data_IF_928859986983
#
_entry.id   IF_928859986983
#
_cell.length_a   1.000
_cell.length_b   1.000
_cell.length_c   1.000
_cell.angle_alpha   90.00
_cell.angle_beta   90.00
_cell.angle_gamma   90.00
#
_symmetry.space_group_name_H-M   'P 1'
#
loop_
_entity.id
_entity.type
_entity.pdbx_description
1 polymer ?
#
# COMPACT_ATOMS: atom_id res chain seq x y z
N UNK A 1 -36.14 3.13 46.78
CA UNK A 1 -35.38 2.77 47.41
C UNK A 1 -33.96 2.39 46.41
N UNK A 2 -32.58 3.46 46.55
CA UNK A 2 -31.60 3.21 46.07
C UNK A 2 -30.78 2.02 46.38
N UNK A 3 -30.55 1.17 45.57
CA UNK A 3 -29.71 0.53 45.79
C UNK A 3 -28.26 0.77 45.49
N UNK A 4 -27.08 1.23 46.11
CA UNK A 4 -25.87 1.41 45.90
C UNK A 4 -25.44 1.10 45.40
N UNK A 5 -24.96 -0.36 44.36
CA UNK A 5 -23.87 -1.34 44.01
C UNK A 5 -22.62 -0.89 44.00
N UNK A 6 -21.43 -0.32 45.09
CA UNK A 6 -20.42 -0.06 45.37
C UNK A 6 -19.72 -1.51 45.77
N UNK A 7 -19.15 -1.22 44.14
CA UNK A 7 -18.15 -2.52 43.99
C UNK A 7 -16.69 -2.38 45.55
N UNK A 8 -16.10 -3.56 45.82
CA UNK A 8 -15.29 -3.26 46.87
C UNK A 8 -14.30 -3.24 46.22
N UNK A 9 -13.50 -2.36 46.93
CA UNK A 9 -12.15 -1.78 46.65
C UNK A 9 -11.11 -2.80 46.64
N UNK A 10 -10.88 -4.25 47.23
CA UNK A 10 -10.21 -5.02 47.15
C UNK A 10 -10.68 -5.88 45.95
N UNK A 11 -11.84 -6.25 45.23
CA UNK A 11 -12.37 -6.73 43.96
C UNK A 11 -11.51 -5.86 42.96
N UNK A 12 -12.31 -4.25 42.85
CA UNK A 12 -11.49 -3.31 41.89
C UNK A 12 -9.64 -3.84 42.27
N UNK A 13 -8.84 -3.79 43.14
CA UNK A 13 -7.10 -3.77 43.10
C UNK A 13 -6.73 -4.92 42.58
N UNK A 14 -7.81 -6.19 42.51
CA UNK A 14 -7.28 -7.43 42.15
C UNK A 14 -7.67 -7.42 41.37
N UNK A 15 -8.57 -6.74 40.44
CA UNK A 15 -9.17 -6.94 38.79
C UNK A 15 -8.04 -5.99 37.98
N UNK A 16 -7.29 -5.03 39.07
CA UNK A 16 -6.63 -3.95 38.31
C UNK A 16 -5.36 -4.50 37.73
N UNK A 17 -4.93 -5.89 38.65
CA UNK A 17 -3.61 -6.40 37.98
C UNK A 17 -3.11 -6.57 37.01
N UNK A 18 -4.81 -7.63 36.70
CA UNK A 18 -4.79 -8.64 35.27
C UNK A 18 -5.03 -7.32 33.93
N UNK A 19 -5.25 -5.93 34.18
CA UNK A 19 -5.69 -4.80 33.34
C UNK A 19 -4.29 -4.45 32.54
N UNK A 20 -2.98 -4.58 33.70
CA UNK A 20 -1.38 -4.00 33.84
C UNK A 20 -0.64 -4.97 32.43
N UNK A 21 -1.04 -6.38 33.01
CA UNK A 21 -0.54 -7.45 32.83
C UNK A 21 -1.08 -7.93 31.05
N UNK A 22 -2.28 -7.50 30.48
CA UNK A 22 -3.20 -7.76 29.48
C UNK A 22 -2.49 -6.77 28.24
N UNK A 23 -2.63 -6.40 27.25
CA UNK A 23 -2.41 -5.43 26.04
C UNK A 23 -4.54 -5.15 26.36
N UNK A 24 -4.25 -4.11 26.74
CA UNK A 24 -5.91 -3.65 26.88
C UNK A 24 -6.76 -4.77 25.74
N UNK A 25 -7.68 -5.14 25.82
CA UNK A 25 -8.92 -6.19 24.47
C UNK A 25 -8.86 -4.45 23.00
N UNK A 26 -8.20 -4.46 22.49
CA UNK A 26 -7.99 -3.26 21.73
C UNK A 26 -9.22 -3.82 20.92
N UNK A 27 -9.05 -4.86 20.66
CA UNK A 27 -10.29 -5.48 19.75
C UNK A 27 -11.51 -5.05 20.32
N UNK A 28 -12.08 -4.97 21.26
CA UNK A 28 -12.98 -4.54 21.69
C UNK A 28 -13.49 -2.49 21.76
N UNK A 29 -12.28 -1.95 21.57
CA UNK A 29 -12.54 -0.85 21.18
C UNK A 29 -13.44 0.00 19.93
N UNK A 30 -13.46 -1.31 19.24
CA UNK A 30 -14.03 -0.72 17.81
C UNK A 30 -15.45 -0.96 18.40
N UNK A 31 -16.26 -1.82 19.34
CA UNK A 31 -17.77 -2.18 19.96
C UNK A 31 -18.10 -0.96 20.21
N UNK A 32 -17.90 -0.12 21.11
CA UNK A 32 -18.39 1.12 21.55
C UNK A 32 -18.53 2.28 21.16
N UNK A 33 -19.08 2.30 19.91
CA UNK A 33 -19.37 3.57 19.63
C UNK A 33 -20.24 4.32 20.60
N UNK A 34 -19.77 5.21 21.16
CA UNK A 34 -20.38 6.23 22.34
C UNK A 34 -21.91 6.78 21.40
N UNK A 35 -22.84 6.28 21.64
CA UNK A 35 -23.96 7.22 21.37
C UNK A 35 -23.82 8.98 21.33
N UNK A 36 -23.19 9.60 20.24
CA UNK A 36 -23.07 11.21 20.05
C UNK A 36 -21.24 11.45 19.83
N UNK A 37 -20.33 10.75 20.01
CA UNK A 37 -19.30 10.85 19.80
C UNK A 37 -19.21 10.36 17.90
N UNK A 38 -18.31 11.23 17.29
CA UNK A 38 -17.69 10.68 15.89
C UNK A 38 -17.41 8.97 15.58
N UNK A 39 -18.21 9.06 14.86
CA UNK A 39 -18.15 7.74 14.02
C UNK A 39 -16.73 7.13 13.99
N UNK A 40 -15.87 6.16 14.44
CA UNK A 40 -14.60 5.68 14.33
C UNK A 40 -14.64 5.39 12.87
N UNK A 41 -13.55 6.59 12.20
CA UNK A 41 -13.60 6.74 10.56
C UNK A 41 -12.22 5.28 10.90
N UNK A 42 -12.88 4.78 9.86
CA UNK A 42 -11.37 3.69 9.38
C UNK A 42 -10.39 4.42 8.37
N UNK A 43 -9.19 3.80 8.82
CA UNK A 43 -7.81 4.62 8.52
C UNK A 43 -7.87 4.46 7.10
N UNK A 44 -7.52 5.51 6.05
CA UNK A 44 -7.17 5.41 5.03
C UNK A 44 -6.48 4.83 4.47
N UNK A 45 -6.82 4.32 3.29
CA UNK A 45 -5.30 3.03 2.46
C UNK A 45 -5.08 3.76 1.56
N UNK A 46 -3.78 3.54 1.35
CA UNK A 46 -2.83 3.54 -0.43
C UNK A 46 -2.27 2.50 -1.26
N UNK A 47 -2.94 2.20 -1.71
CA UNK A 47 -2.54 0.95 -2.95
C UNK A 47 -1.77 1.07 -4.08
N UNK A 48 -0.80 0.60 -4.12
CA UNK A 48 -0.29 0.20 -5.65
C UNK A 48 -0.12 -1.06 -6.19
N UNK A 49 -0.39 -0.79 -7.33
CA UNK A 49 -0.50 -2.06 -8.22
C UNK A 49 0.21 -2.06 -9.54
N UNK A 50 1.10 -2.79 -9.87
CA UNK A 50 2.30 -2.93 -10.69
C UNK A 50 2.43 -4.35 -11.86
N UNK A 51 2.07 -3.62 -13.60
CA UNK A 51 1.93 -5.23 -14.64
C UNK A 51 3.27 -4.50 -15.32
N UNK A 52 4.63 -6.06 -14.62
CA UNK A 52 5.60 -5.23 -15.29
C UNK A 52 5.33 -5.60 -16.93
N UNK A 53 4.24 -6.60 -17.86
CA UNK A 53 4.61 -6.67 -18.97
C UNK A 53 3.70 -6.08 -19.81
N UNK A 54 3.47 -4.81 -18.99
CA UNK A 54 2.27 -4.45 -20.48
C UNK A 54 0.74 -5.07 -20.09
N UNK A 55 0.14 -4.41 -21.14
CA UNK A 55 -1.10 -4.81 -21.58
C UNK A 55 -1.30 -5.06 -22.97
N UNK A 56 -2.69 -5.69 -23.32
CA UNK A 56 -3.04 -5.56 -24.78
C UNK A 56 -3.20 -3.99 -24.89
N UNK A 57 -2.57 -3.28 -25.93
CA UNK A 57 -3.50 -1.77 -25.29
C UNK A 57 -4.35 -1.37 -26.03
N UNK A 58 -4.94 -2.53 -27.36
CA UNK A 58 -6.45 -2.31 -27.98
C UNK A 58 -7.25 -2.58 -27.30
N UNK A 59 -7.12 -3.02 -25.92
CA UNK A 59 -8.14 -3.61 -25.07
C UNK A 59 -7.83 -3.45 -23.77
N UNK A 60 -7.39 -2.02 -23.44
CA UNK A 60 -7.22 -1.45 -22.29
C UNK A 60 -6.95 -0.09 -21.91
N UNK A 61 -6.86 0.89 -23.58
CA UNK A 61 -7.32 2.16 -24.06
C UNK A 61 -8.56 2.70 -24.31
N UNK A 62 -9.36 3.45 -23.87
CA UNK A 62 -10.96 3.67 -24.29
C UNK A 62 -10.38 4.75 -25.88
N UNK A 63 -11.13 4.21 -26.53
CA UNK A 63 -11.13 5.07 -27.96
C UNK A 63 -10.92 6.54 -28.02
N UNK A 64 -11.37 7.23 -26.94
CA UNK A 64 -11.57 8.36 -26.73
C UNK A 64 -11.65 8.72 -25.36
N UNK A 65 -11.28 10.21 -24.64
CA UNK A 65 -11.36 10.47 -23.50
C UNK A 65 -13.13 10.28 -23.12
N UNK A 66 -13.80 10.90 -23.61
CA UNK A 66 -15.32 10.56 -23.78
C UNK A 66 -15.86 9.00 -23.70
N UNK A 67 -15.39 8.11 -24.49
CA UNK A 67 -15.77 6.83 -24.09
C UNK A 67 -15.42 6.39 -22.60
N UNK A 68 -14.38 6.87 -22.11
CA UNK A 68 -14.01 6.20 -21.04
C UNK A 68 -14.73 5.67 -20.11
N UNK A 69 -16.10 7.07 -20.09
CA UNK A 69 -17.22 6.33 -18.89
C UNK A 69 -18.37 5.17 -19.47
N UNK A 70 -18.20 5.85 -20.67
CA UNK A 70 -19.93 5.04 -21.59
C UNK A 70 -19.57 3.77 -21.79
N UNK A 71 -18.09 3.53 -22.95
CA UNK A 71 -18.00 2.24 -22.98
C UNK A 71 -16.49 2.03 -22.77
N UNK A 72 -16.06 1.51 -22.17
CA UNK A 72 -14.95 0.93 -20.91
C UNK A 72 -14.29 -0.35 -21.60
N UNK A 73 -13.01 0.13 -21.98
CA UNK A 73 -12.45 -1.47 -22.68
C UNK A 73 -12.90 -2.27 -21.93
N UNK A 74 -12.48 -3.76 -22.45
CA UNK A 74 -12.30 -4.67 -22.33
C UNK A 74 -11.80 -5.26 -21.04
N UNK A 75 -10.72 -4.68 -20.69
CA UNK A 75 -9.40 -4.90 -19.57
C UNK A 75 -9.70 -4.30 -18.15
N UNK A 76 -10.75 -3.37 -18.27
CA UNK A 76 -11.41 -2.07 -17.53
C UNK A 76 -12.58 -2.48 -17.11
N UNK A 77 -13.69 -3.41 -17.70
CA UNK A 77 -14.84 -4.53 -17.45
C UNK A 77 -15.11 -3.87 -16.16
N UNK A 78 -14.04 -5.34 -15.53
CA UNK A 78 -14.52 -5.36 -13.57
C UNK A 78 -14.24 -4.20 -13.24
N UNK A 79 -14.35 -3.22 -13.22
CA UNK A 79 -13.94 -1.50 -12.68
C UNK A 79 -14.89 -1.05 -12.53
N UNK A 80 -16.12 -1.35 -14.07
CA UNK A 80 -17.28 -0.67 -14.26
C UNK A 80 -18.03 -0.38 -12.88
N UNK A 81 -18.48 -0.82 -11.76
CA UNK A 81 -18.88 -0.24 -10.06
C UNK A 81 -17.97 1.27 -9.67
N UNK A 82 -16.82 1.42 -10.43
CA UNK A 82 -16.33 2.77 -9.65
C UNK A 82 -15.62 3.19 -10.56
N UNK A 83 -15.99 3.16 -11.85
CA UNK A 83 -15.61 3.90 -12.80
C UNK A 83 -15.65 5.37 -13.20
N UNK A 84 -16.31 5.53 -12.76
CA UNK A 84 -16.49 7.49 -12.30
C UNK A 84 -15.58 7.86 -11.34
N UNK A 85 -15.26 7.13 -10.29
CA UNK A 85 -14.31 7.60 -9.37
C UNK A 85 -13.06 6.98 -9.97
N UNK A 86 -12.45 6.85 -11.42
CA UNK A 86 -11.25 6.58 -11.98
C UNK A 86 -10.96 7.50 -12.58
N UNK A 87 -9.30 7.68 -12.74
CA UNK A 87 -8.74 8.15 -13.55
C UNK A 87 -8.16 7.68 -14.51
N UNK A 88 -7.93 7.63 -15.90
CA UNK A 88 -7.16 6.88 -17.18
C UNK A 88 -6.18 8.04 -17.37
N UNK A 89 -4.82 7.77 -16.92
CA UNK A 89 -4.12 8.68 -17.77
C UNK A 89 -2.97 8.23 -18.35
N UNK A 90 -2.32 9.07 -19.49
CA UNK A 90 -1.37 8.47 -20.39
C UNK A 90 -0.76 9.52 -20.85
N UNK A 91 0.64 9.08 -21.09
CA UNK A 91 1.66 9.73 -21.03
C UNK A 91 2.67 10.43 -20.18
N UNK A 92 2.86 9.53 -19.39
CA UNK A 92 3.39 9.99 -17.93
C UNK A 92 4.73 9.01 -18.44
N UNK A 93 5.69 9.54 -18.06
CA UNK A 93 7.09 9.11 -18.30
C UNK A 93 7.90 9.05 -17.30
N UNK A 94 8.80 7.96 -16.59
CA UNK A 94 9.96 7.84 -15.25
C UNK A 94 11.14 8.96 -15.17
N UNK A 95 11.71 8.47 -14.57
CA UNK A 95 13.33 9.63 -15.18
C UNK A 95 13.88 9.09 -16.37
N UNK A 96 14.29 9.91 -16.56
CA UNK A 96 15.31 8.67 -18.37
C UNK A 96 16.37 8.30 -17.34
N UNK A 97 16.43 6.97 -17.77
CA UNK A 97 17.11 6.10 -17.52
C UNK A 97 18.30 5.85 -18.01
N UNK A 98 19.15 7.00 -18.87
CA UNK A 98 20.19 7.41 -19.25
C UNK A 98 21.27 7.54 -18.42
N UNK A 99 22.38 7.30 -17.72
CA UNK A 99 23.40 6.22 -18.63
C UNK A 99 23.15 4.98 -18.98
N UNK A 100 22.04 4.30 -18.18
CA UNK A 100 21.88 3.02 -17.77
C UNK A 100 21.29 1.90 -19.07
N UNK A 101 22.23 1.67 -19.99
CA UNK A 101 21.35 1.24 -21.23
C UNK A 101 21.73 -0.17 -21.41
N UNK A 102 21.49 -1.27 -19.94
CA UNK A 102 21.78 -2.70 -20.22
C UNK A 102 20.83 -3.23 -19.24
N UNK A 103 20.04 -2.69 -18.11
CA UNK A 103 19.27 -3.04 -17.01
C UNK A 103 18.17 -2.51 -16.70
N UNK A 104 17.43 -2.59 -18.18
CA UNK A 104 16.13 -2.11 -18.15
C UNK A 104 15.01 -2.63 -16.79
N UNK A 105 14.79 -3.81 -16.46
CA UNK A 105 13.84 -4.35 -15.15
C UNK A 105 14.79 -4.18 -14.13
N UNK A 106 15.91 -4.28 -14.03
CA UNK A 106 16.59 -3.24 -12.62
C UNK A 106 15.92 -1.98 -12.29
N UNK A 107 16.22 -1.04 -13.53
CA UNK A 107 15.91 0.13 -13.67
C UNK A 107 14.54 0.52 -13.11
N UNK A 108 13.58 -0.37 -14.09
CA UNK A 108 11.99 -0.17 -13.81
C UNK A 108 11.63 -0.75 -12.50
N UNK A 109 12.20 -2.02 -11.93
CA UNK A 109 11.90 -2.38 -10.46
C UNK A 109 11.91 -0.92 -9.06
N UNK A 110 13.56 -0.69 -9.84
CA UNK A 110 13.80 0.16 -8.41
C UNK A 110 13.58 1.91 -9.04
N UNK A 111 13.02 2.36 -10.06
CA UNK A 111 12.32 3.61 -10.26
C UNK A 111 10.62 3.65 -9.91
N UNK A 112 10.39 2.33 -9.51
CA UNK A 112 9.06 2.21 -9.47
C UNK A 112 8.52 3.19 -8.11
N UNK A 113 7.59 4.10 -8.03
CA UNK A 113 7.53 4.69 -6.66
C UNK A 113 8.34 5.01 -6.27
N UNK A 114 9.73 5.28 -6.61
CA UNK A 114 10.95 6.08 -5.89
C UNK A 114 10.63 6.99 -7.11
N UNK A 115 10.58 7.12 -8.02
CA UNK A 115 11.47 8.08 -9.15
C UNK A 115 12.25 8.93 -8.92
N UNK A 116 13.33 7.96 -8.68
CA UNK A 116 14.80 8.48 -8.42
C UNK A 116 15.71 6.79 -9.47
N UNK A 117 16.89 7.30 -10.14
CA UNK A 117 17.82 6.34 -10.55
C UNK A 117 18.75 5.72 -9.20
N UNK A 118 18.82 4.47 -9.22
CA UNK A 118 19.58 4.22 -7.97
C UNK A 118 21.54 4.40 -8.06
N UNK A 119 22.45 4.66 -7.13
CA UNK A 119 23.70 4.98 -7.38
C UNK A 119 24.04 3.72 -8.14
N UNK A 120 24.66 3.85 -9.46
CA UNK A 120 25.50 3.14 -10.50
C UNK A 120 26.33 2.91 -9.79
N UNK A 121 27.08 3.10 -8.45
CA UNK A 121 28.25 3.13 -8.10
C UNK A 121 27.98 1.74 -6.90
N UNK A 122 26.92 1.58 -6.39
CA UNK A 122 26.57 1.16 -5.43
C UNK A 122 25.79 0.06 -5.83
N UNK A 123 25.52 -0.84 -6.53
CA UNK A 123 25.28 -2.02 -6.86
C UNK A 123 24.74 -2.72 -6.07
N UNK A 124 25.39 -3.30 -5.66
CA UNK A 124 25.26 -4.41 -4.13
C UNK A 124 24.38 -3.71 -2.80
N UNK A 125 23.85 -2.66 -3.11
CA UNK A 125 23.52 -1.91 -1.75
C UNK A 125 22.30 -1.44 -2.63
N UNK A 126 20.78 -1.18 -1.43
CA UNK A 126 19.80 -0.27 -1.97
C UNK A 126 20.57 0.57 -1.49
N UNK A 127 20.64 1.91 -2.74
CA UNK A 127 20.94 2.77 -2.35
C UNK A 127 20.01 3.40 -3.43
N UNK A 128 18.74 4.41 -3.07
CA UNK A 128 17.74 5.01 -3.61
C UNK A 128 17.25 5.64 -2.59
N UNK A 129 16.37 7.16 -3.31
CA UNK A 129 15.25 7.62 -2.51
C UNK A 129 13.96 6.35 -1.95
N UNK A 130 13.00 6.82 -0.86
CA UNK A 130 12.25 6.36 -0.09
C UNK A 130 11.38 6.43 -1.08
N UNK A 131 10.38 4.93 -1.69
CA UNK A 131 9.72 5.30 -2.21
C UNK A 131 8.14 5.93 -1.60
N UNK A 132 7.07 6.19 -2.39
CA UNK A 132 5.90 6.59 -2.30
C UNK A 132 4.85 6.13 -1.36
N UNK A 133 4.89 5.05 -1.16
CA UNK A 133 4.16 3.95 -0.43
C UNK A 133 4.80 4.23 0.93
N UNK A 134 6.48 4.35 1.33
CA UNK A 134 6.83 4.35 1.97
C UNK A 134 6.66 6.05 2.80
N UNK A 135 6.88 6.78 1.88
CA UNK A 135 6.30 7.93 2.65
C UNK A 135 5.18 8.64 2.82
N UNK A 136 3.92 7.21 2.53
CA UNK A 136 2.53 7.44 3.09
C UNK A 136 2.27 6.33 4.60
N UNK A 137 3.03 5.38 4.57
CA UNK A 137 3.51 4.50 5.64
C UNK A 137 4.11 5.28 6.78
N UNK A 138 5.03 6.59 6.45
CA UNK A 138 5.65 7.32 7.58
C UNK A 138 4.78 8.09 7.93
N UNK A 139 3.93 8.40 7.61
CA UNK A 139 2.77 9.56 7.80
C UNK A 139 1.08 9.01 8.73
N UNK A 140 0.89 7.83 8.15
CA UNK A 140 -0.37 6.99 8.66
C UNK A 140 -0.04 5.51 9.24
N UNK A 141 0.87 4.76 8.99
CA UNK A 141 1.39 3.63 9.59
C UNK A 141 1.15 3.44 10.77
N UNK A 142 1.33 4.28 11.54
CA UNK A 142 0.51 4.58 12.55
C UNK A 142 -0.72 3.75 13.51
N UNK A 143 -1.81 4.69 12.34
CA UNK A 143 -2.88 4.03 12.55
C UNK A 143 -3.04 2.64 12.20
N UNK A 144 -2.62 1.84 11.58
CA UNK A 144 -2.91 0.17 10.97
C UNK A 144 -1.97 -0.65 11.93
N UNK A 145 -1.99 -2.09 11.97
CA UNK A 145 -1.41 -2.97 12.54
C UNK A 145 -0.28 -3.14 11.64
N UNK A 146 0.08 -3.26 10.65
CA UNK A 146 1.19 -2.74 9.07
C UNK A 146 0.54 -2.00 8.54
N UNK A 147 2.08 -1.03 9.06
CA UNK A 147 2.58 0.15 8.57
C UNK A 147 1.85 0.32 6.89
N UNK A 148 2.84 -0.91 5.98
CA UNK A 148 3.18 -1.33 4.67
C UNK A 148 2.97 -2.53 4.72
N UNK A 149 2.20 -3.02 3.76
CA UNK A 149 2.27 -4.41 3.29
C UNK A 149 2.40 -4.93 1.59
N UNK A 150 3.71 -5.61 1.06
CA UNK A 150 4.26 -5.56 0.11
C UNK A 150 3.60 -7.29 -0.26
N UNK A 151 2.69 -7.52 -1.54
CA UNK A 151 2.30 -8.13 -2.24
C UNK A 151 2.68 -8.95 -3.76
N UNK A 152 3.10 -9.83 -3.89
CA UNK A 152 3.60 -10.83 -5.80
C UNK A 152 3.08 -11.37 -5.44
N UNK A 153 2.70 -11.77 -6.88
CA UNK A 153 1.95 -13.24 -7.53
C UNK A 153 3.01 -14.36 -7.60
N UNK A 154 4.28 -13.99 -7.41
CA UNK A 154 5.56 -15.28 -7.75
C UNK A 154 6.29 -14.86 -6.15
N UNK A 155 6.92 -15.60 -5.81
CA UNK A 155 8.17 -15.55 -4.70
C UNK A 155 8.96 -15.44 -5.68
N UNK A 156 9.91 -14.09 -5.85
CA UNK A 156 10.58 -13.42 -6.76
C UNK A 156 12.15 -14.37 -6.26
N UNK A 157 12.33 -15.28 -6.77
CA UNK A 157 13.48 -16.44 -6.97
C UNK A 157 14.74 -16.14 -7.38
N UNK A 158 15.75 -16.51 -7.14
CA UNK A 158 16.68 -15.53 -6.82
C UNK A 158 17.28 -15.52 -8.08
N UNK A 159 16.54 -16.70 -9.10
CA UNK A 159 17.38 -16.83 -10.33
C UNK A 159 16.29 -15.79 -11.69
N UNK A 160 15.09 -15.24 -11.44
CA UNK A 160 14.52 -14.86 -12.81
C UNK A 160 14.59 -13.74 -12.94
N UNK A 161 15.22 -12.85 -11.57
CA UNK A 161 15.00 -11.17 -12.02
C UNK A 161 16.23 -10.51 -11.60
N UNK A 162 17.31 -11.40 -10.90
CA UNK A 162 18.83 -11.19 -10.23
C UNK A 162 19.49 -11.43 -11.17
N UNK A 163 19.10 -12.22 -12.15
CA UNK A 163 20.33 -12.37 -13.50
C UNK A 163 21.24 -11.05 -13.97
N UNK A 164 20.51 -10.02 -13.80
CA UNK A 164 20.91 -8.49 -13.95
C UNK A 164 21.28 -7.69 -13.08
N UNK A 165 20.90 -8.15 -11.46
CA UNK A 165 21.27 -7.06 -10.32
C UNK A 165 22.37 -7.80 -9.44
N UNK A 166 22.18 -9.56 -9.51
CA UNK A 166 23.67 -9.81 -8.65
C UNK A 166 24.76 -10.51 -9.82
N UNK A 167 24.15 -11.00 -10.79
CA UNK A 167 25.27 -11.43 -12.04
C UNK A 167 25.58 -10.51 -12.48
N UNK A 168 26.88 -10.43 -12.89
CA UNK A 168 27.88 -10.24 -13.82
C UNK A 168 27.74 -8.29 -14.01
N UNK A 169 28.19 -7.42 -13.09
CA UNK A 169 29.83 -6.95 -14.26
C UNK A 169 30.77 -8.32 -14.00
#
# INVERSE_FOLDING_TARGET
MIRNHLINRRTVLRGLGASLGLPLLETMGWAESLKGKTAYKPPVRLGFMYMPHGVIMDQFWPKSPESFLKSPPPALESLRPILNQCLLMKGISGVPIAPFNGAPHALELSTWLTACLPDAKKRNQIHIAISADQIFANYVGGLTALPSLELATMPQTHKENQEGLNEGY
#
